data_IF_565664758456
#
_entry.id   IF_565664758456
#
_cell.length_a   1.000
_cell.length_b   1.000
_cell.length_c   1.000
_cell.angle_alpha   90.00
_cell.angle_beta   90.00
_cell.angle_gamma   90.00
#
_symmetry.space_group_name_H-M   'P 1'
#
loop_
_entity.id
_entity.type
_entity.pdbx_description
1 polymer ?
#
# COMPACT_ATOMS: atom_id res chain seq x y z
N UNK A 1 3.65 -10.41 -1.61
CA UNK A 1 3.41 -10.35 -0.56
C UNK A 1 3.00 -11.56 0.59
N UNK A 2 1.53 -11.84 0.33
CA UNK A 2 1.46 -13.41 1.17
C UNK A 2 2.63 -14.15 1.36
N UNK A 3 2.89 -14.94 0.23
CA UNK A 3 3.69 -15.58 0.27
C UNK A 3 5.38 -15.30 0.76
N UNK A 4 5.21 -14.01 0.63
CA UNK A 4 6.40 -13.86 1.23
C UNK A 4 6.34 -13.60 2.60
N UNK A 5 5.14 -13.24 3.57
CA UNK A 5 5.17 -12.90 4.58
C UNK A 5 4.89 -14.65 5.47
N UNK A 6 5.10 -15.58 4.88
CA UNK A 6 5.07 -17.24 5.34
C UNK A 6 4.05 -17.39 5.63
N UNK A 7 3.21 -18.49 6.59
CA UNK A 7 2.36 -18.92 7.18
C UNK A 7 1.89 -18.39 8.34
N UNK A 8 3.03 -17.64 9.34
CA UNK A 8 2.54 -16.67 10.05
C UNK A 8 2.06 -14.99 9.70
N UNK A 9 2.43 -14.90 8.71
CA UNK A 9 1.88 -13.41 8.37
C UNK A 9 1.03 -13.17 7.98
N UNK A 10 0.30 -12.04 7.43
CA UNK A 10 -1.33 -12.30 6.33
C UNK A 10 -1.12 -10.48 5.77
N UNK A 11 -1.10 -10.46 4.31
CA UNK A 11 -1.32 -9.92 3.58
C UNK A 11 -2.67 -8.77 3.18
N UNK A 12 -2.22 -7.67 3.58
CA UNK A 12 -3.41 -6.84 3.50
C UNK A 12 -3.25 -6.10 1.74
N UNK A 13 -4.37 -6.67 0.69
CA UNK A 13 -4.92 -5.00 -0.17
C UNK A 13 -5.82 -4.57 -0.50
N UNK A 14 -5.59 -3.26 -0.70
CA UNK A 14 -6.45 -2.34 -0.62
C UNK A 14 -6.56 -1.82 -2.04
N UNK A 15 -7.45 -1.95 -2.49
CA UNK A 15 -8.06 -0.88 -4.27
C UNK A 15 -9.79 -0.54 -3.91
N UNK A 16 -9.17 0.60 -4.29
CA UNK A 16 -10.45 1.79 -4.73
C UNK A 16 -12.01 1.36 -6.22
N UNK A 17 -11.25 0.74 -6.84
CA UNK A 17 -11.58 0.20 -7.89
C UNK A 17 -12.52 -1.14 -7.62
N UNK A 18 -13.82 -1.21 -8.32
CA UNK A 18 -14.29 -2.52 -7.44
C UNK A 18 -14.22 -3.68 -8.77
N UNK A 19 -13.83 -3.38 -9.46
CA UNK A 19 -13.75 -4.51 -10.81
C UNK A 19 -12.27 -5.33 -10.79
N UNK A 20 -11.05 -4.39 -9.96
CA UNK A 20 -9.91 -5.07 -9.80
C UNK A 20 -10.09 -5.67 -8.39
N UNK A 21 -10.83 -5.38 -7.29
CA UNK A 21 -11.00 -5.85 -6.71
C UNK A 21 -11.45 -7.24 -6.96
N UNK A 22 -12.34 -7.34 -7.92
CA UNK A 22 -12.89 -8.42 -8.26
C UNK A 22 -12.00 -9.38 -8.55
N UNK A 23 -11.63 -9.03 -9.93
CA UNK A 23 -10.32 -9.97 -10.70
C UNK A 23 -9.00 -10.16 -9.44
N UNK A 24 -8.78 -8.89 -9.07
CA UNK A 24 -7.57 -9.47 -7.84
C UNK A 24 -7.42 -10.44 -7.12
N UNK A 25 -8.84 -10.65 -6.39
CA UNK A 25 -9.31 -11.78 -5.73
C UNK A 25 -9.41 -13.32 -6.39
N UNK A 26 -10.15 -13.42 -7.78
CA UNK A 26 -10.14 -14.18 -8.78
C UNK A 26 -9.10 -14.70 -9.19
N UNK A 27 -8.25 -13.88 -9.60
CA UNK A 27 -6.45 -14.33 -10.13
C UNK A 27 -5.79 -14.64 -8.53
N UNK A 28 -5.76 -14.39 -7.78
CA UNK A 28 -5.43 -15.20 -6.84
C UNK A 28 -5.33 -16.69 -6.67
N UNK A 29 -7.09 -15.99 -6.93
CA UNK A 29 -7.40 -17.96 -6.06
C UNK A 29 -7.53 -18.99 -7.08
N UNK A 30 -7.25 -18.36 -8.64
CA UNK A 30 -6.54 -19.61 -9.56
C UNK A 30 -5.27 -19.91 -9.77
N UNK A 31 -4.27 -19.01 -9.31
CA UNK A 31 -3.01 -19.40 -9.77
C UNK A 31 -2.59 -19.90 -8.06
N UNK A 32 -3.29 -19.39 -7.58
CA UNK A 32 -2.17 -19.57 -6.10
C UNK A 32 -3.19 -20.41 -4.67
N UNK A 33 -4.25 -21.21 -5.47
CA UNK A 33 -5.13 -21.92 -4.20
C UNK A 33 -4.75 -22.53 -2.81
N UNK A 34 -3.25 -22.32 -2.50
CA UNK A 34 -2.75 -23.14 -1.15
C UNK A 34 -2.67 -21.86 -0.89
N UNK A 35 -2.43 -20.58 -1.40
CA UNK A 35 -1.99 -19.53 -0.13
C UNK A 35 -3.62 -18.93 -0.13
N UNK A 36 -3.74 -18.51 1.28
CA UNK A 36 -4.91 -18.14 2.68
C UNK A 36 -4.47 -17.12 2.80
N UNK A 37 -3.47 -16.48 3.04
CA UNK A 37 -3.58 -15.98 4.21
C UNK A 37 -3.35 -14.04 3.58
N UNK A 38 -4.39 -13.90 2.47
CA UNK A 38 -4.25 -12.78 2.19
C UNK A 38 -6.00 -12.13 2.37
N UNK A 39 -6.18 -10.90 2.16
CA UNK A 39 -7.55 -10.19 2.28
C UNK A 39 -7.24 -8.95 1.29
N UNK A 40 -7.92 -8.96 -0.07
CA UNK A 40 -8.38 -7.61 -0.59
C UNK A 40 -9.57 -6.73 -0.37
N UNK A 41 -9.63 -5.87 0.16
CA UNK A 41 -10.51 -4.80 1.12
C UNK A 41 -11.12 -4.30 -0.57
N UNK A 42 -12.18 -3.77 -0.72
CA UNK A 42 -12.16 -2.67 -1.70
C UNK A 42 -12.56 -1.04 -0.98
N UNK A 43 -11.71 -0.34 -1.06
CA UNK A 43 -11.93 0.95 -0.27
C UNK A 43 -10.69 1.97 -0.66
N UNK A 44 -10.71 3.14 -0.26
CA UNK A 44 -9.58 4.26 -0.23
C UNK A 44 -8.10 3.88 0.32
N UNK A 45 -7.17 3.52 -0.45
CA UNK A 45 -6.14 2.82 -0.34
C UNK A 45 -5.22 4.26 0.72
N UNK A 46 -5.59 5.72 0.30
CA UNK A 46 -5.10 6.34 1.03
C UNK A 46 -5.40 6.35 2.89
N UNK A 47 -6.35 6.18 3.36
CA UNK A 47 -6.84 5.63 4.40
C UNK A 47 -6.25 4.61 5.32
N UNK A 48 -5.56 3.70 4.50
CA UNK A 48 -4.87 2.25 4.99
C UNK A 48 -6.10 1.66 5.56
N UNK A 49 -5.91 0.43 6.68
CA UNK A 49 -6.92 -0.58 6.73
C UNK A 49 -6.65 -0.41 8.44
N UNK A 50 -7.04 0.80 9.68
CA UNK A 50 -6.48 0.98 10.49
C UNK A 50 -6.61 -0.31 11.47
N UNK A 51 -7.99 -1.11 11.39
CA UNK A 51 -8.37 -2.31 11.83
C UNK A 51 -7.76 -3.43 12.15
N UNK A 52 -6.52 -3.46 11.30
CA UNK A 52 -5.61 -4.35 10.95
C UNK A 52 -4.21 -3.84 11.11
N UNK A 53 -3.90 -2.85 11.89
CA UNK A 53 -2.62 -1.71 11.94
C UNK A 53 -2.66 -2.81 13.41
N UNK A 54 -1.12 -2.45 13.58
CA UNK A 54 0.04 -1.95 13.22
C UNK A 54 0.86 -3.04 11.85
N UNK A 55 1.32 -2.36 11.11
CA UNK A 55 1.97 -2.97 10.14
C UNK A 55 3.76 -3.36 9.86
N UNK A 56 4.11 -4.45 10.17
CA UNK A 56 5.65 -4.61 9.37
C UNK A 56 6.26 -3.81 8.33
N UNK A 57 5.36 -3.57 7.32
CA UNK A 57 5.40 -3.39 6.17
C UNK A 57 4.40 -2.70 5.07
N UNK A 58 4.13 -1.69 4.52
CA UNK A 58 3.56 -1.02 4.00
C UNK A 58 3.52 -0.97 2.78
N UNK A 59 3.12 -1.23 1.32
CA UNK A 59 3.72 -0.95 0.29
C UNK A 59 2.40 0.06 -0.74
N UNK A 60 2.87 1.17 -1.03
CA UNK A 60 1.88 2.00 -1.68
C UNK A 60 2.05 1.72 -3.36
N UNK A 61 1.88 0.94 -4.47
CA UNK A 61 1.55 1.09 -5.88
C UNK A 61 1.45 1.83 -6.86
N UNK A 62 1.27 3.46 -5.90
CA UNK A 62 0.52 5.01 -6.70
C UNK A 62 1.79 5.91 -6.17
N UNK A 63 1.70 6.72 -6.81
CA UNK A 63 2.10 8.19 -6.61
C UNK A 63 1.33 8.80 -5.49
N UNK A 64 1.45 8.94 -4.27
CA UNK A 64 1.08 9.98 -3.22
C UNK A 64 1.29 11.36 -3.83
N UNK A 65 0.56 12.12 -3.74
CA UNK A 65 0.58 13.79 -4.10
C UNK A 65 1.88 14.43 -2.72
N UNK A 66 1.40 13.95 -1.81
CA UNK A 66 2.24 14.12 -0.51
C UNK A 66 2.67 13.19 0.55
N UNK A 67 3.35 13.18 1.49
CA UNK A 67 3.51 11.40 2.30
C UNK A 67 1.87 11.18 2.68
N UNK A 68 2.18 10.19 2.62
CA UNK A 68 0.41 10.07 3.49
C UNK A 68 0.68 9.63 4.79
N UNK A 69 1.02 10.42 6.00
CA UNK A 69 0.90 10.44 7.27
C UNK A 69 -0.11 9.46 7.82
N UNK A 70 -1.21 9.20 7.01
CA UNK A 70 -2.37 7.87 7.71
C UNK A 70 -1.55 6.85 7.56
N UNK A 71 -0.96 6.58 6.25
CA UNK A 71 -0.21 5.44 6.26
C UNK A 71 0.90 5.28 7.94
N UNK A 72 1.54 6.25 7.94
CA UNK A 72 2.84 6.62 8.68
C UNK A 72 2.51 5.57 10.22
N UNK A 73 0.53 6.40 10.23
CA UNK A 73 0.83 6.31 11.84
C UNK A 73 -0.13 4.51 11.64
N UNK A 74 0.03 3.79 10.70
CA UNK A 74 -0.45 3.01 11.11
C UNK A 74 0.64 1.70 10.94
N UNK A 75 2.09 1.85 10.83
CA UNK A 75 3.32 1.34 10.83
C UNK A 75 3.87 0.65 12.26
N UNK A 76 4.00 -0.64 12.48
CA UNK A 76 4.47 -0.72 13.83
C UNK A 76 5.40 -0.57 14.24
N UNK A 77 5.43 0.55 15.44
CA UNK A 77 6.48 1.51 16.39
C UNK A 77 8.03 0.87 16.04
N UNK A 78 7.83 -0.51 16.27
CA UNK A 78 9.29 -0.90 16.56
C UNK A 78 10.16 -1.12 15.02
N UNK A 79 10.26 -0.50 14.14
CA UNK A 79 10.12 -0.65 13.09
C UNK A 79 9.65 -1.03 11.68
N UNK A 80 8.45 -0.66 11.91
CA UNK A 80 7.52 -0.66 10.50
C UNK A 80 7.69 0.04 9.34
N UNK A 81 7.76 -0.07 8.19
CA UNK A 81 8.07 0.44 6.97
C UNK A 81 7.33 0.47 6.22
N UNK A 82 7.37 2.05 5.62
CA UNK A 82 6.38 2.77 4.59
C UNK A 82 7.13 2.76 3.20
N UNK A 83 7.04 2.26 2.33
CA UNK A 83 7.13 2.08 1.39
C UNK A 83 6.63 2.72 -0.09
N UNK A 84 6.53 4.09 -0.83
CA UNK A 84 5.65 4.64 -1.63
C UNK A 84 6.24 5.74 -2.42
N UNK A 85 5.59 6.15 -3.38
CA UNK A 85 6.20 6.94 -4.18
C UNK A 85 5.48 8.37 -3.93
N UNK A 86 6.54 9.17 -3.90
CA UNK A 86 5.64 10.78 -3.70
C UNK A 86 6.15 11.77 -4.96
N UNK A 87 5.27 12.57 -4.77
CA UNK A 87 5.44 13.85 -5.86
C UNK A 87 4.13 13.42 -7.09
N UNK A 88 4.09 14.76 -7.65
CA UNK A 88 3.04 14.82 -8.86
C UNK A 88 3.90 14.50 -10.15
N UNK A 89 4.81 15.20 -10.64
CA UNK A 89 5.88 15.14 -11.90
C UNK A 89 6.97 14.55 -11.56
N UNK A 90 7.44 15.21 -10.73
CA UNK A 90 8.66 14.96 -10.20
C UNK A 90 9.05 13.56 -8.94
N UNK A 91 8.47 12.80 -9.36
CA UNK A 91 8.16 11.29 -8.27
C UNK A 91 9.14 10.80 -7.60
N UNK A 92 9.55 10.87 -6.76
CA UNK A 92 10.73 10.00 -6.15
C UNK A 92 10.12 8.47 -4.84
N UNK A 93 10.57 7.62 -4.93
CA UNK A 93 10.86 6.54 -4.27
C UNK A 93 11.15 6.59 -2.85
N UNK A 94 10.29 6.64 -1.75
CA UNK A 94 10.94 6.89 -0.21
C UNK A 94 10.72 5.70 0.31
N UNK A 95 11.64 5.43 1.30
CA UNK A 95 11.28 4.48 2.01
C UNK A 95 11.42 5.38 4.17
N UNK A 96 9.79 5.03 4.66
CA UNK A 96 9.96 5.61 5.95
C UNK A 96 9.60 4.47 6.78
N UNK A 97 11.05 4.91 8.01
CA UNK A 97 10.89 3.65 9.29
C UNK A 97 10.16 4.78 10.46
N UNK A 98 9.35 3.83 10.84
CA UNK A 98 9.06 4.03 12.56
C UNK A 98 9.82 3.44 13.28
N UNK A 99 10.56 4.35 13.92
CA UNK A 99 10.78 4.39 15.42
C UNK A 99 10.21 4.75 16.89
N UNK A 100 9.23 3.81 17.29
CA UNK A 100 8.07 4.72 17.93
C UNK A 100 7.35 5.82 17.81
N UNK A 101 7.64 7.06 18.32
CA UNK A 101 7.56 8.60 17.88
C UNK A 101 7.93 9.09 16.12
N UNK A 102 8.98 8.45 16.47
CA UNK A 102 9.83 9.36 15.33
C UNK A 102 9.34 8.27 13.74
N UNK A 103 10.06 9.13 12.65
CA UNK A 103 9.61 8.58 11.50
C UNK A 103 11.19 9.24 10.70
N UNK A 104 11.80 8.43 10.39
CA UNK A 104 13.34 8.31 9.37
C UNK A 104 12.46 8.38 7.73
N UNK A 105 12.74 9.38 7.29
CA UNK A 105 12.44 9.36 5.75
C UNK A 105 13.78 9.18 5.45
N UNK A 106 13.96 8.42 4.08
CA UNK A 106 14.97 7.95 3.08
C UNK A 106 14.61 8.19 1.53
N UNK A 107 15.20 8.93 0.91
CA UNK A 107 14.94 9.12 -0.66
C UNK A 107 15.31 7.80 -1.07
N UNK A 108 14.99 6.78 -2.18
CA UNK A 108 15.77 5.71 -2.72
C UNK A 108 16.02 6.42 -3.94
N UNK A 109 15.15 6.91 -4.95
CA UNK A 109 15.63 6.88 -6.62
C UNK A 109 14.10 7.76 -7.23
N UNK A 110 14.37 8.00 -8.09
CA UNK A 110 13.32 8.80 -8.93
C UNK A 110 13.00 7.95 -9.46
N UNK A 111 11.11 7.54 -9.84
CA UNK A 111 10.32 6.92 -10.73
C UNK A 111 9.12 7.27 -11.19
N UNK A 112 8.29 6.46 -11.65
CA UNK A 112 7.26 7.06 -12.17
C UNK A 112 6.38 5.97 -11.96
N UNK A 113 5.18 6.60 -11.60
CA UNK A 113 3.89 5.59 -11.27
C UNK A 113 2.49 6.39 -11.66
N UNK A 114 1.28 5.47 -11.64
CA UNK A 114 -0.08 6.17 -11.83
C UNK A 114 0.05 6.80 -10.45
N UNK A 115 -0.50 8.08 -10.56
CA UNK A 115 -1.32 8.57 -8.80
C UNK A 115 -2.07 7.95 -8.48
N UNK A 116 -1.86 8.05 -6.71
CA UNK A 116 -3.17 7.50 -5.44
C UNK A 116 -4.11 8.82 -5.97
N UNK A 117 -5.30 8.84 -6.09
CA UNK A 117 -5.98 10.04 -6.30
C UNK A 117 -7.13 9.46 -6.14
N UNK A 118 -8.68 9.98 -6.40
CA UNK A 118 -9.72 9.71 -6.15
C UNK A 118 -10.75 8.56 -7.15
N UNK A 119 -11.46 7.93 -6.96
CA UNK A 119 -11.78 7.34 -7.78
C UNK A 119 -12.53 7.86 -9.42
N UNK A 120 -13.06 9.13 -9.11
CA UNK A 120 -13.54 9.61 -10.34
C UNK A 120 -12.82 9.80 -11.49
N UNK A 121 -11.49 10.11 -10.85
CA UNK A 121 -10.51 11.23 -11.80
C UNK A 121 -9.37 10.04 -11.71
N UNK A 122 -9.42 8.79 -11.77
CA UNK A 122 -8.79 7.60 -12.23
C UNK A 122 -9.64 7.18 -13.43
N UNK A 123 -11.12 7.15 -13.34
CA UNK A 123 -11.63 6.54 -14.24
C UNK A 123 -11.74 7.13 -15.82
N UNK A 124 -11.96 8.81 -15.35
CA UNK A 124 -12.11 9.74 -16.49
C UNK A 124 -10.64 10.09 -16.75
N UNK A 125 -10.51 9.39 -17.61
CA UNK A 125 -9.87 10.06 -19.14
C UNK A 125 -9.88 11.32 -19.39
N UNK A 126 -9.40 12.17 -18.94
CA UNK A 126 -9.21 13.29 -19.69
C UNK A 126 -8.00 13.39 -20.52
#
# INVERSE_FOLDING_TARGET
MAHIVGSNGHAYGIEHVPDLVKKSRSNIATDRPDLKNWTIVEGDGRDGLIDHAPYDAIHVGAAASEVPFKLLQQLHPNGGRLITPVGKLDQNLYVFVRDQEKIKQHRITGVRYVPLTDLQLQLTKE
#
